data_IF_471743125832
#
_entry.id   IF_471743125832
#
_cell.length_a   1.000
_cell.length_b   1.000
_cell.length_c   1.000
_cell.angle_alpha   90.00
_cell.angle_beta   90.00
_cell.angle_gamma   90.00
#
_symmetry.space_group_name_H-M   'P 1'
#
loop_
_entity.id
_entity.type
_entity.pdbx_description
1 polymer ?
#
# COMPACT_ATOMS: atom_id res chain seq x y z
N UNK A 1 17.69 -29.71 12.55
CA UNK A 1 16.48 -29.39 13.13
C UNK A 1 16.07 -28.53 11.71
N UNK A 2 15.02 -28.12 11.12
CA UNK A 2 14.03 -27.36 10.20
C UNK A 2 14.10 -26.02 11.22
N UNK A 3 14.45 -24.75 10.45
CA UNK A 3 14.66 -23.47 10.86
C UNK A 3 13.36 -23.15 11.08
N UNK A 4 13.14 -22.06 12.44
CA UNK A 4 11.63 -21.61 12.49
C UNK A 4 11.46 -21.26 11.50
N UNK A 5 10.40 -20.65 10.98
CA UNK A 5 9.70 -20.09 9.74
C UNK A 5 8.98 -18.85 10.32
N UNK A 6 9.00 -17.57 9.97
CA UNK A 6 8.80 -16.49 10.03
C UNK A 6 7.77 -15.60 8.99
N UNK A 7 6.37 -15.76 8.96
CA UNK A 7 5.57 -15.74 7.90
C UNK A 7 5.54 -14.02 7.78
N UNK A 8 5.93 -13.31 6.82
CA UNK A 8 5.45 -12.05 6.93
C UNK A 8 4.31 -11.83 5.11
N UNK A 9 3.01 -11.48 5.79
CA UNK A 9 2.32 -11.64 4.82
C UNK A 9 2.77 -9.66 4.62
N UNK A 10 2.29 -9.54 3.14
CA UNK A 10 1.62 -7.92 2.76
C UNK A 10 1.29 -8.11 1.30
N UNK A 11 1.03 -6.57 0.95
CA UNK A 11 0.61 -6.47 -0.82
C UNK A 11 2.03 -6.29 -1.29
N UNK A 12 1.87 -6.22 -3.01
CA UNK A 12 2.90 -5.75 -3.38
C UNK A 12 3.74 -4.37 -3.18
N UNK A 13 2.85 -3.44 -3.24
CA UNK A 13 3.66 -2.11 -2.50
C UNK A 13 4.05 -1.90 -1.01
N UNK A 14 3.76 -2.42 -0.59
CA UNK A 14 4.53 -3.13 0.97
C UNK A 14 5.26 -3.54 0.80
N UNK A 15 6.14 -3.94 -0.72
CA UNK A 15 7.57 -5.09 -0.09
C UNK A 15 8.95 -4.29 0.35
N UNK A 16 8.78 -3.15 0.21
CA UNK A 16 9.86 -2.59 1.14
C UNK A 16 10.01 -2.42 2.40
N UNK A 17 8.88 -2.19 2.76
CA UNK A 17 8.49 -2.60 4.44
C UNK A 17 8.60 -3.82 5.13
N UNK A 18 8.49 -4.98 4.34
CA UNK A 18 8.39 -5.92 4.33
C UNK A 18 9.98 -6.29 4.74
N UNK A 19 11.00 -6.23 3.30
CA UNK A 19 12.07 -6.32 3.51
C UNK A 19 13.18 -5.88 4.36
N UNK A 20 12.59 -4.36 4.81
CA UNK A 20 13.33 -3.61 5.82
C UNK A 20 12.84 -4.93 7.42
N UNK A 21 11.40 -5.32 7.74
CA UNK A 21 11.48 -6.16 8.74
C UNK A 21 11.94 -7.32 8.66
N UNK A 22 12.26 -8.08 7.21
CA UNK A 22 12.92 -9.45 6.81
C UNK A 22 14.72 -9.20 7.89
N UNK A 23 14.92 -8.08 6.89
CA UNK A 23 16.22 -7.93 7.23
C UNK A 23 16.66 -7.33 9.12
N UNK A 24 15.95 -6.98 9.40
CA UNK A 24 15.64 -6.35 10.74
C UNK A 24 15.84 -7.92 12.08
N UNK A 25 14.92 -8.68 11.27
CA UNK A 25 14.53 -10.13 12.34
C UNK A 25 15.90 -10.84 11.96
N UNK A 26 15.90 -10.71 10.67
CA UNK A 26 17.55 -11.99 10.02
C UNK A 26 19.15 -11.21 10.54
N UNK A 27 18.95 -10.15 10.90
CA UNK A 27 20.23 -9.74 11.54
C UNK A 27 20.13 -9.40 13.12
N UNK A 28 18.74 -9.45 13.68
CA UNK A 28 18.62 -9.11 15.45
C UNK A 28 18.68 -10.72 15.53
N UNK A 29 18.85 -12.06 15.17
CA UNK A 29 18.74 -13.41 15.13
C UNK A 29 19.87 -13.87 14.54
N UNK A 30 20.84 -13.44 13.70
CA UNK A 30 21.82 -13.89 12.93
C UNK A 30 21.44 -14.94 11.72
N UNK A 31 20.37 -14.80 11.41
CA UNK A 31 19.90 -16.12 10.08
C UNK A 31 19.22 -17.50 10.58
N UNK A 32 19.15 -17.01 11.90
CA UNK A 32 18.52 -18.08 12.69
C UNK A 32 17.27 -18.48 12.16
N UNK A 33 16.07 -17.61 11.89
CA UNK A 33 14.80 -18.12 11.29
C UNK A 33 15.16 -18.31 9.36
N UNK A 34 13.83 -19.02 9.27
CA UNK A 34 13.66 -18.92 7.85
C UNK A 34 12.40 -17.81 7.38
N UNK A 35 12.72 -16.72 6.98
CA UNK A 35 11.75 -15.91 6.44
C UNK A 35 11.28 -15.57 5.35
N UNK A 36 9.73 -15.91 5.34
CA UNK A 36 9.42 -16.34 3.86
C UNK A 36 8.38 -15.17 3.42
N UNK A 37 8.69 -14.06 2.89
CA UNK A 37 7.86 -12.96 2.43
C UNK A 37 6.61 -12.77 1.26
N UNK A 38 5.26 -13.12 1.38
CA UNK A 38 4.34 -12.99 0.79
C UNK A 38 3.81 -12.33 -0.27
N UNK A 39 3.61 -12.17 -1.60
CA UNK A 39 3.55 -10.86 -2.16
C UNK A 39 2.24 -11.23 -2.60
N UNK A 40 1.28 -9.82 -3.16
CA UNK A 40 0.27 -10.01 -4.09
C UNK A 40 0.40 -10.32 -4.86
N UNK A 41 -0.23 -11.47 -5.26
CA UNK A 41 -1.02 -12.74 -6.09
C UNK A 41 -1.19 -12.02 -7.39
N UNK A 42 -0.89 -11.76 -7.93
CA UNK A 42 -0.90 -11.02 -9.70
C UNK A 42 0.16 -11.94 -10.65
N UNK A 43 1.61 -12.62 -10.25
CA UNK A 43 2.16 -13.07 -10.44
C UNK A 43 2.18 -14.65 -10.83
N UNK A 44 0.84 -15.43 -11.01
CA UNK A 44 0.75 -16.82 -10.84
C UNK A 44 0.44 -16.89 -11.93
N UNK A 45 1.00 -18.48 -12.36
CA UNK A 45 0.55 -19.31 -13.78
C UNK A 45 -0.46 -20.09 -13.68
N UNK A 46 -1.19 -19.62 -14.91
CA UNK A 46 -2.95 -20.39 -15.01
C UNK A 46 -2.55 -21.65 -14.75
N UNK A 47 -3.10 -22.48 -13.62
CA UNK A 47 -3.32 -24.13 -13.42
C UNK A 47 -2.49 -24.67 -11.97
N UNK A 48 -1.46 -23.26 -11.53
CA UNK A 48 -0.91 -24.04 -10.42
C UNK A 48 -1.86 -23.28 -8.79
N UNK A 49 -2.14 -24.32 -8.06
CA UNK A 49 -2.91 -23.56 -7.08
C UNK A 49 -2.12 -22.55 -6.24
N UNK A 50 -2.21 -21.59 -6.13
CA UNK A 50 -1.84 -20.58 -5.34
C UNK A 50 -1.52 -21.14 -3.92
N UNK A 51 -2.12 -21.97 -3.67
CA UNK A 51 -2.64 -22.04 -1.90
C UNK A 51 -1.72 -23.05 -2.02
N UNK A 52 -0.60 -23.93 -2.49
CA UNK A 52 0.18 -25.03 -2.38
C UNK A 52 1.56 -24.41 -1.78
N UNK A 53 2.10 -22.88 -2.51
CA UNK A 53 3.32 -22.69 -1.86
C UNK A 53 3.07 -21.82 -0.31
N UNK A 54 1.77 -20.95 -0.52
CA UNK A 54 1.68 -20.40 0.59
C UNK A 54 0.99 -20.75 1.61
N UNK A 55 0.29 -22.46 1.56
CA UNK A 55 0.51 -23.53 2.65
C UNK A 55 1.36 -24.12 2.89
N UNK A 56 1.89 -24.44 2.07
CA UNK A 56 3.20 -24.78 2.84
C UNK A 56 4.23 -24.09 3.46
N UNK A 57 4.61 -22.80 2.96
CA UNK A 57 5.23 -21.85 3.86
C UNK A 57 4.35 -21.36 5.24
N UNK A 58 2.69 -21.55 5.27
CA UNK A 58 2.25 -21.20 6.33
C UNK A 58 2.01 -22.90 7.28
N UNK A 59 2.29 -23.66 6.29
CA UNK A 59 2.15 -25.12 7.51
C UNK A 59 3.31 -24.94 8.83
N UNK A 60 4.38 -24.48 8.20
CA UNK A 60 5.54 -24.52 9.17
C UNK A 60 5.76 -23.17 9.75
N UNK A 61 5.06 -22.53 9.20
CA UNK A 61 5.16 -21.01 9.68
C UNK A 61 4.79 -21.04 11.89
N UNK A 62 5.59 -20.87 12.29
CA UNK A 62 5.83 -20.51 13.63
C UNK A 62 5.18 -18.91 14.17
N UNK A 63 5.50 -18.07 13.73
CA UNK A 63 4.42 -16.54 13.76
C UNK A 63 4.19 -15.90 12.34
N UNK A 64 3.44 -15.19 12.47
CA UNK A 64 2.77 -14.20 10.97
C UNK A 64 2.82 -12.88 11.24
N UNK A 65 3.39 -12.22 10.67
CA UNK A 65 3.44 -10.62 10.44
C UNK A 65 2.41 -9.95 9.69
N UNK A 66 1.29 -9.51 10.14
CA UNK A 66 0.86 -8.69 9.08
C UNK A 66 1.06 -7.77 8.58
N UNK A 67 1.20 -7.20 7.35
CA UNK A 67 1.64 -5.57 7.12
C UNK A 67 -0.25 -5.11 6.84
N UNK A 68 -0.11 -4.24 7.61
CA UNK A 68 -1.42 -3.67 7.63
C UNK A 68 -1.42 -2.03 7.59
N UNK A 69 -2.00 -1.90 6.71
CA UNK A 69 -2.74 -0.18 6.10
C UNK A 69 -4.14 -0.60 5.49
N UNK A 70 -4.36 1.05 5.32
CA UNK A 70 -5.83 1.19 4.88
C UNK A 70 -6.25 0.19 3.50
N UNK A 71 -5.09 -0.11 2.98
CA UNK A 71 -5.23 -0.74 1.95
C UNK A 71 -4.70 -2.10 1.92
N UNK A 72 -3.88 -2.58 2.34
CA UNK A 72 -4.02 -4.64 2.81
C UNK A 72 -4.93 -5.19 3.67
N UNK A 73 -5.33 -4.46 4.86
CA UNK A 73 -6.47 -4.89 4.81
C UNK A 73 -8.03 -5.14 4.29
N UNK A 74 -7.92 -4.81 3.12
CA UNK A 74 -9.18 -4.83 2.49
C UNK A 74 -8.85 -6.41 1.64
N UNK A 75 -7.59 -6.37 1.09
CA UNK A 75 -7.45 -7.74 0.48
C UNK A 75 -7.40 -9.18 0.91
N UNK A 76 -8.51 -10.20 0.40
CA UNK A 76 -9.11 -11.16 0.78
C UNK A 76 -7.94 -12.05 1.63
N UNK A 77 -6.81 -12.05 0.64
CA UNK A 77 -5.55 -13.12 1.16
C UNK A 77 -5.02 -12.81 2.85
N UNK A 78 -4.54 -11.08 2.88
CA UNK A 78 -4.44 -10.46 4.18
C UNK A 78 -5.51 -11.46 5.75
N UNK A 79 -6.40 -11.38 5.18
CA UNK A 79 -7.68 -12.22 6.18
C UNK A 79 -7.31 -13.59 6.04
N UNK A 80 -7.25 -14.34 5.05
CA UNK A 80 -6.87 -15.34 4.74
C UNK A 80 -5.68 -16.23 5.55
N UNK A 81 -4.66 -15.45 5.29
CA UNK A 81 -3.10 -15.72 5.99
C UNK A 81 -3.67 -15.33 7.77
N UNK A 82 -4.27 -14.65 7.93
CA UNK A 82 -4.49 -14.51 9.50
C UNK A 82 -5.30 -15.36 9.88
N UNK A 83 -6.44 -15.76 9.43
CA UNK A 83 -7.37 -16.93 9.51
C UNK A 83 -6.69 -18.51 9.70
N UNK A 84 -5.72 -18.19 8.90
CA UNK A 84 -5.09 -20.01 9.03
C UNK A 84 -3.61 -19.74 10.28
N UNK A 85 -3.26 -18.64 10.45
CA UNK A 85 -2.67 -18.54 11.96
C UNK A 85 -3.27 -18.83 12.88
N UNK A 86 -4.87 -17.93 13.04
CA UNK A 86 -5.60 -18.13 14.32
C UNK A 86 -5.74 -20.03 13.74
N UNK A 87 -6.51 -20.65 13.23
CA UNK A 87 -6.69 -21.99 13.39
C UNK A 87 -5.70 -23.01 13.58
N UNK A 88 -4.78 -22.38 13.17
CA UNK A 88 -2.79 -23.08 13.80
C UNK A 88 -2.55 -22.69 15.28
N UNK A 89 -3.13 -21.65 15.87
CA UNK A 89 -2.68 -21.36 17.24
C UNK A 89 -1.40 -21.08 17.42
N UNK A 90 -0.98 -20.38 16.28
CA UNK A 90 0.44 -19.81 16.36
C UNK A 90 0.30 -18.30 16.54
N UNK A 91 1.16 -17.59 17.03
CA UNK A 91 1.28 -15.95 17.15
C UNK A 91 0.70 -15.32 15.88
N UNK A 92 -0.38 -14.59 15.90
CA UNK A 92 -0.63 -13.73 14.48
C UNK A 92 -0.49 -12.47 15.02
N UNK A 93 0.32 -11.42 14.70
CA UNK A 93 0.46 -10.10 14.44
C UNK A 93 0.59 -8.75 13.60
N UNK A 94 -0.84 -8.38 13.91
CA UNK A 94 -1.14 -6.94 12.77
C UNK A 94 -0.08 -6.21 12.99
N UNK A 95 1.06 -5.63 11.99
CA UNK A 95 1.76 -4.40 12.07
C UNK A 95 1.37 -3.71 11.33
N UNK A 96 0.98 -2.62 12.24
CA UNK A 96 0.72 -1.45 11.38
C UNK A 96 1.09 -0.16 10.79
N UNK A 97 0.44 0.28 9.95
CA UNK A 97 1.81 1.27 9.20
C UNK A 97 1.18 2.19 7.90
N UNK A 98 1.90 3.48 8.19
CA UNK A 98 0.97 4.55 7.65
C UNK A 98 -0.21 5.04 8.58
N UNK A 99 -0.28 5.44 9.55
CA UNK A 99 -1.31 5.76 10.02
C UNK A 99 -3.04 5.15 10.28
N UNK A 100 -2.41 4.02 10.47
CA UNK A 100 -3.81 2.91 10.69
C UNK A 100 -3.06 2.18 12.15
N UNK A 101 -4.13 2.47 12.89
CA UNK A 101 -3.99 1.66 14.32
C UNK A 101 -4.43 1.08 14.62
N UNK A 102 -4.04 -0.10 15.30
CA UNK A 102 -4.66 -1.76 15.99
C UNK A 102 -6.28 -1.87 15.89
N UNK A 103 -6.70 -0.95 16.48
CA UNK A 103 -8.23 -0.24 16.84
C UNK A 103 -8.80 -0.50 15.78
N UNK A 104 -8.11 0.25 14.58
CA UNK A 104 -9.08 0.38 13.73
C UNK A 104 -9.35 -0.32 12.55
N UNK A 105 -8.46 -1.41 12.66
CA UNK A 105 -8.85 -2.79 12.07
C UNK A 105 -9.92 -3.64 11.51
N UNK A 106 -10.42 -3.85 10.82
CA UNK A 106 -11.28 -4.81 10.48
C UNK A 106 -11.48 -5.93 11.24
N UNK A 107 -13.11 -6.10 11.58
CA UNK A 107 -13.17 -7.50 11.88
C UNK A 107 -12.64 -8.78 11.12
N UNK A 108 -11.42 -10.03 11.26
CA UNK A 108 -10.99 -10.16 12.92
C UNK A 108 -9.80 -9.51 13.12
N UNK A 109 -9.48 -9.11 12.58
CA UNK A 109 -7.88 -8.28 12.95
C UNK A 109 -7.93 -7.61 13.93
N UNK A 110 -8.64 -6.59 14.28
CA UNK A 110 -8.44 -6.19 15.75
C UNK A 110 -8.93 -6.80 16.74
N UNK A 111 -9.00 -8.18 16.47
CA UNK A 111 -9.53 -8.62 18.13
C UNK A 111 -7.90 -9.63 18.13
N UNK A 112 -6.90 -9.48 17.04
CA UNK A 112 -5.52 -9.70 17.87
C UNK A 112 -4.72 -8.34 18.54
N UNK A 113 -4.12 -8.71 18.96
CA UNK A 113 -3.10 -7.92 19.89
C UNK A 113 -2.25 -7.26 18.43
N UNK A 114 -1.89 -6.04 17.87
CA UNK A 114 -1.25 -5.64 16.73
C UNK A 114 -0.24 -4.85 17.52
N UNK A 115 0.85 -4.03 16.21
CA UNK A 115 1.32 -3.04 16.99
C UNK A 115 1.56 -1.66 15.87
N UNK A 116 1.94 -0.82 16.27
CA UNK A 116 2.67 0.43 15.46
C UNK A 116 3.88 0.27 15.06
N UNK A 117 4.22 -0.09 13.60
CA UNK A 117 5.54 -0.53 13.65
C UNK A 117 6.51 0.58 13.68
N UNK A 118 5.95 2.09 13.51
CA UNK A 118 7.03 3.23 13.55
C UNK A 118 7.18 3.57 14.95
N UNK A 119 6.53 2.82 15.98
CA UNK A 119 7.03 2.93 17.36
C UNK A 119 7.84 2.19 17.94
N UNK A 120 9.31 2.60 18.47
CA UNK A 120 10.17 1.56 18.82
C UNK A 120 9.38 0.75 19.92
N UNK A 121 8.39 0.95 21.28
CA UNK A 121 8.37 0.15 21.98
C UNK A 121 7.75 -1.04 21.32
N UNK A 122 6.90 -0.78 20.07
CA UNK A 122 5.99 -1.25 19.44
C UNK A 122 7.44 -2.54 18.79
N UNK A 123 7.68 -1.88 18.08
CA UNK A 123 9.10 -3.01 16.84
C UNK A 123 9.85 -3.66 18.34
N UNK A 124 10.41 -3.25 19.39
CA UNK A 124 11.06 -3.71 20.12
C UNK A 124 10.24 -5.25 20.81
N UNK A 125 8.65 -5.40 21.21
CA UNK A 125 7.79 -6.39 21.39
C UNK A 125 7.64 -7.04 20.31
N UNK A 126 7.64 -6.69 18.98
CA UNK A 126 7.67 -7.49 17.92
C UNK A 126 9.31 -8.79 17.88
N UNK A 127 10.33 -7.75 17.99
CA UNK A 127 11.29 -8.67 18.16
C UNK A 127 11.66 -9.68 19.14
N UNK A 128 10.94 -9.26 20.65
CA UNK A 128 11.35 -9.86 21.74
C UNK A 128 9.96 -11.16 21.78
N UNK A 129 8.72 -11.15 20.68
CA UNK A 129 7.75 -12.31 20.20
C UNK A 129 9.01 -13.19 19.61
N UNK A 130 9.43 -12.52 18.61
CA UNK A 130 10.36 -13.56 17.32
C UNK A 130 11.22 -14.14 18.63
N UNK A 131 12.07 -13.91 19.38
CA UNK A 131 13.36 -14.22 20.40
C UNK A 131 12.71 -14.98 20.83
N UNK A 132 11.37 -14.86 21.82
CA UNK A 132 11.00 -15.74 22.27
C UNK A 132 10.89 -17.64 21.92
N UNK A 133 10.09 -17.10 20.62
CA UNK A 133 9.51 -18.24 19.60
C UNK A 133 10.89 -19.01 19.24
N UNK A 134 11.72 -18.89 18.98
CA UNK A 134 13.04 -19.09 18.42
C UNK A 134 13.82 -19.65 20.14
N UNK A 135 13.21 -19.11 20.90
CA UNK A 135 13.86 -20.00 22.32
C UNK A 135 15.11 -19.17 22.41
N UNK A 136 15.24 -18.00 21.64
CA UNK A 136 16.61 -16.71 22.31
C UNK A 136 15.99 -16.26 23.81
N UNK A 137 16.68 -16.09 24.62
CA UNK A 137 16.59 -15.52 25.74
C UNK A 137 17.08 -13.79 25.75
N UNK A 138 17.86 -13.58 25.06
CA UNK A 138 17.88 -11.83 24.82
C UNK A 138 18.40 -11.54 23.68
N UNK A 139 17.30 -10.83 23.26
CA UNK A 139 17.27 -10.27 21.75
C UNK A 139 18.85 -8.92 21.89
N UNK A 140 19.45 -9.34 20.96
CA UNK A 140 20.34 -8.43 20.92
C UNK A 140 19.82 -6.80 20.74
N UNK A 141 21.09 -5.59 20.81
CA UNK A 141 20.51 -4.48 20.75
C UNK A 141 20.62 -4.21 19.69
N UNK A 142 19.71 -3.18 18.93
CA UNK A 142 19.32 -2.98 17.68
C UNK A 142 19.40 -1.69 17.66
N UNK A 143 19.66 -0.93 16.36
CA UNK A 143 20.08 0.68 16.14
C UNK A 143 18.54 1.27 15.87
N UNK A 144 17.16 0.86 16.74
CA UNK A 144 16.48 1.36 16.59
C UNK A 144 15.97 2.55 16.12
N UNK A 145 16.10 3.75 16.04
CA UNK A 145 16.21 4.96 15.37
C UNK A 145 16.31 4.89 14.48
N UNK A 146 17.49 4.52 13.80
CA UNK A 146 17.68 4.25 12.16
C UNK A 146 16.71 3.67 11.51
N UNK A 147 16.13 2.21 12.17
CA UNK A 147 15.11 1.41 11.49
C UNK A 147 14.07 2.31 11.57
N UNK A 148 13.82 2.96 12.33
CA UNK A 148 12.08 3.34 12.32
C UNK A 148 12.49 4.72 11.05
N UNK A 149 13.71 5.18 11.09
CA UNK A 149 14.00 6.43 10.36
C UNK A 149 13.09 6.02 8.89
N UNK A 150 14.00 4.86 8.75
CA UNK A 150 13.47 3.88 7.32
C UNK A 150 12.37 3.45 7.34
N UNK A 151 11.74 3.17 8.14
CA UNK A 151 10.37 2.62 8.15
C UNK A 151 9.56 4.27 7.67
N UNK A 152 9.64 5.22 8.52
CA UNK A 152 8.74 6.71 8.48
C UNK A 152 9.08 7.24 6.97
N UNK A 153 9.93 7.14 6.49
CA UNK A 153 10.76 6.71 5.10
C UNK A 153 9.67 6.09 3.96
N UNK A 154 9.73 5.13 4.18
CA UNK A 154 8.79 4.13 3.56
C UNK A 154 7.27 4.67 3.33
N UNK A 155 6.87 5.09 5.00
CA UNK A 155 5.67 5.43 5.23
C UNK A 155 5.28 6.54 4.45
N UNK A 156 5.63 8.04 4.77
CA UNK A 156 5.76 8.76 3.46
C UNK A 156 5.71 8.70 2.59
N UNK A 157 6.77 7.81 1.67
CA UNK A 157 6.34 7.66 0.52
C UNK A 157 5.17 6.98 -0.02
N UNK A 158 4.93 5.91 0.80
CA UNK A 158 3.79 5.26 0.71
C UNK A 158 2.52 5.92 0.90
N UNK A 159 2.44 6.65 1.98
CA UNK A 159 1.22 7.67 2.08
C UNK A 159 1.10 8.95 0.54
N UNK A 160 1.61 9.25 0.13
CA UNK A 160 2.05 10.38 -0.90
C UNK A 160 1.53 9.17 -2.43
N UNK A 161 2.02 7.90 -2.63
CA UNK A 161 1.09 7.21 -3.55
C UNK A 161 0.27 6.96 -3.26
N UNK A 162 -0.48 6.81 -2.12
CA UNK A 162 -2.02 6.95 -1.85
C UNK A 162 -2.73 7.28 -2.21
N UNK A 163 -2.55 9.14 -1.46
CA UNK A 163 -3.19 10.62 -1.85
C UNK A 163 -3.45 10.74 -3.52
N UNK A 164 -2.13 10.19 -3.91
CA UNK A 164 -2.27 10.75 -5.23
C UNK A 164 -3.52 9.31 -6.39
N UNK A 165 -2.84 8.36 -5.88
CA UNK A 165 -3.78 7.48 -6.47
C UNK A 165 -5.21 7.51 -6.21
N UNK A 166 -5.73 8.40 -5.13
CA UNK A 166 -7.19 8.50 -4.89
C UNK A 166 -7.49 9.31 -5.77
N UNK A 167 -6.61 10.58 -5.86
CA UNK A 167 -7.60 11.14 -6.21
C UNK A 167 -7.17 11.35 -8.16
N UNK A 168 -6.00 10.83 -8.60
CA UNK A 168 -6.50 10.08 -10.36
C UNK A 168 -7.29 8.91 -10.57
N UNK A 169 -7.25 8.37 -9.45
CA UNK A 169 -8.59 6.97 -9.65
C UNK A 169 -9.91 8.17 -9.70
N UNK A 170 -10.45 9.11 -9.13
CA UNK A 170 -11.64 9.74 -8.74
C UNK A 170 -11.50 10.62 -10.15
N UNK A 171 -10.50 11.25 -10.77
CA UNK A 171 -10.56 11.71 -11.86
C UNK A 171 -10.75 10.66 -13.20
N UNK A 172 -10.21 9.67 -13.40
CA UNK A 172 -10.66 8.55 -14.07
C UNK A 172 -11.65 8.03 -14.31
N UNK A 173 -12.30 8.29 -13.34
CA UNK A 173 -13.67 7.77 -12.75
C UNK A 173 -14.82 9.31 -13.18
N UNK A 174 -14.29 10.11 -13.04
CA UNK A 174 -15.33 11.46 -13.74
C UNK A 174 -15.12 11.94 -15.14
N UNK A 175 -13.98 11.09 -15.31
CA UNK A 175 -13.95 11.80 -17.05
C UNK A 175 -12.61 10.82 -17.17
N UNK A 176 -13.21 9.42 -17.90
CA UNK A 176 -12.54 8.23 -18.37
C UNK A 176 -11.28 8.80 -19.52
N UNK A 177 -11.42 10.04 -20.50
CA UNK A 177 -10.67 9.82 -21.41
C UNK A 177 -9.46 10.88 -21.10
N UNK A 178 -9.43 11.02 -20.16
CA UNK A 178 -8.60 11.83 -19.66
C UNK A 178 -7.01 9.92 -18.97
N UNK A 179 -7.85 9.17 -18.31
CA UNK A 179 -7.44 7.84 -18.11
C UNK A 179 -5.83 7.76 -18.72
N UNK A 180 -5.32 8.25 -20.51
CA UNK A 180 -3.95 7.96 -20.84
C UNK A 180 -3.10 8.87 -20.59
N UNK A 181 -3.10 9.92 -19.89
CA UNK A 181 -2.74 11.16 -19.61
C UNK A 181 -1.79 10.38 -18.40
N UNK A 182 -1.94 9.49 -17.46
CA UNK A 182 -2.41 9.20 -16.23
C UNK A 182 -1.11 7.91 -16.20
N UNK A 183 -1.35 7.42 -17.02
CA UNK A 183 -0.21 6.26 -17.35
C UNK A 183 1.31 6.24 -17.23
N UNK A 184 2.51 5.36 -16.95
CA UNK A 184 3.49 5.35 -16.41
C UNK A 184 4.60 5.47 -17.25
N UNK A 185 4.02 5.50 -18.98
CA UNK A 185 4.71 6.21 -19.91
C UNK A 185 3.57 6.56 -21.46
N UNK A 186 3.37 7.59 -20.81
CA UNK A 186 1.97 8.59 -21.56
C UNK A 186 2.70 9.06 -22.91
N UNK A 187 2.11 8.94 -23.84
CA UNK A 187 2.49 9.93 -25.41
C UNK A 187 2.36 11.01 -25.54
N UNK A 188 1.77 11.64 -24.43
CA UNK A 188 1.51 13.29 -23.94
C UNK A 188 1.01 13.58 -22.74
N UNK A 189 1.83 14.26 -22.05
CA UNK A 189 1.63 14.82 -20.36
C UNK A 189 1.05 15.81 -20.42
N UNK A 190 0.04 16.72 -21.50
CA UNK A 190 -0.98 17.56 -21.46
C UNK A 190 -2.01 17.32 -22.32
N UNK A 191 -3.45 17.47 -22.04
CA UNK A 191 -4.13 17.91 -22.24
C UNK A 191 -5.23 18.75 -22.75
N UNK A 192 -5.99 19.08 -23.55
CA UNK A 192 -6.93 20.33 -23.61
C UNK A 192 -8.13 20.37 -24.39
N UNK A 193 -8.69 20.91 -24.27
CA UNK A 193 -10.35 20.78 -24.80
C UNK A 193 -11.63 21.16 -24.13
N UNK A 194 -12.59 21.21 -24.12
CA UNK A 194 -13.89 21.61 -23.66
C UNK A 194 -15.03 20.81 -22.85
N UNK A 195 -14.71 20.56 -21.83
CA UNK A 195 -15.87 19.99 -20.63
C UNK A 195 -17.03 20.88 -20.08
N UNK A 196 -18.12 19.70 -19.86
CA UNK A 196 -19.41 20.69 -19.11
C UNK A 196 -18.87 21.14 -17.75
N UNK A 197 -19.48 22.41 -17.93
CA UNK A 197 -19.16 23.13 -16.03
C UNK A 197 -19.26 22.26 -14.85
N UNK A 198 -20.11 21.34 -15.20
CA UNK A 198 -20.31 20.25 -13.77
C UNK A 198 -19.30 19.09 -14.19
N UNK A 199 -18.81 18.66 -14.95
CA UNK A 199 -17.94 17.66 -15.14
C UNK A 199 -16.65 18.72 -14.45
N UNK A 200 -16.45 19.52 -14.64
CA UNK A 200 -14.86 20.20 -13.77
C UNK A 200 -15.13 20.76 -12.56
N UNK A 201 -16.48 21.03 -12.12
CA UNK A 201 -16.57 21.15 -10.49
C UNK A 201 -16.63 20.13 -9.94
N UNK A 202 -16.66 18.94 -10.80
CA UNK A 202 -16.36 17.74 -9.81
C UNK A 202 -14.86 17.14 -9.98
N UNK A 203 -14.13 17.74 -10.83
CA UNK A 203 -12.53 17.39 -11.04
C UNK A 203 -12.07 18.19 -9.92
N UNK A 204 -11.99 19.31 -9.96
CA UNK A 204 -11.71 20.45 -8.83
C UNK A 204 -11.08 20.31 -7.89
N UNK A 205 -11.74 19.73 -6.88
CA UNK A 205 -11.01 19.03 -5.92
C UNK A 205 -10.24 18.24 -6.05
N UNK A 206 -9.65 17.30 -6.71
CA UNK A 206 -8.90 16.49 -7.16
C UNK A 206 -7.89 17.18 -8.02
N UNK A 207 -8.32 17.80 -8.60
CA UNK A 207 -7.25 18.72 -9.62
C UNK A 207 -6.64 19.39 -8.35
N UNK A 208 -6.81 20.61 -7.80
CA UNK A 208 -6.76 21.06 -6.82
C UNK A 208 -5.32 20.56 -5.84
N UNK A 209 -5.69 18.79 -5.02
CA UNK A 209 -4.73 18.00 -4.30
C UNK A 209 -3.45 17.94 -4.85
N UNK A 210 -3.92 17.25 -6.09
CA UNK A 210 -2.24 17.05 -6.81
C UNK A 210 -1.49 18.42 -7.42
N UNK A 211 -2.47 19.26 -7.90
CA UNK A 211 -1.89 20.96 -7.80
C UNK A 211 -1.05 21.43 -6.77
N UNK A 212 -1.44 21.28 -5.58
CA UNK A 212 -0.45 21.52 -4.28
C UNK A 212 0.37 20.43 -3.95
N UNK A 213 0.10 19.05 -4.30
CA UNK A 213 1.68 18.41 -4.70
C UNK A 213 2.51 18.38 -5.38
N UNK A 214 2.05 19.67 -6.26
CA UNK A 214 3.05 19.76 -7.33
C UNK A 214 3.39 18.70 -8.85
N UNK A 215 2.29 18.18 -8.97
CA UNK A 215 2.08 16.55 -9.55
C UNK A 215 1.71 17.24 -10.65
N UNK A 216 0.90 18.18 -10.76
CA UNK A 216 0.08 18.86 -12.79
C UNK A 216 -0.24 20.47 -12.14
N UNK A 217 -0.25 21.22 -13.20
CA UNK A 217 -0.99 22.23 -13.15
C UNK A 217 -2.53 22.16 -14.00
N UNK A 218 -3.29 22.76 -13.76
CA UNK A 218 -4.25 23.05 -15.05
C UNK A 218 -5.30 24.24 -14.73
N UNK A 219 -5.60 24.62 -15.79
CA UNK A 219 -6.76 25.58 -15.50
C UNK A 219 -8.21 25.62 -16.57
N UNK A 220 -8.88 26.65 -16.12
CA UNK A 220 -10.32 26.75 -17.00
C UNK A 220 -10.27 28.36 -17.78
N UNK A 221 -10.70 28.35 -18.91
CA UNK A 221 -10.85 29.39 -20.19
C UNK A 221 -11.94 29.51 -20.63
N UNK A 222 -12.13 30.16 -21.86
CA UNK A 222 -13.23 30.33 -22.56
C UNK A 222 -14.48 29.70 -22.46
N UNK A 223 -15.43 30.19 -22.07
CA UNK A 223 -16.83 29.44 -22.38
C UNK A 223 -17.49 29.79 -23.74
N UNK A 224 -18.32 28.03 -23.66
CA UNK A 224 -19.12 27.96 -24.89
C UNK A 224 -20.26 27.44 -24.92
N UNK A 225 -21.50 27.75 -25.31
CA UNK A 225 -22.75 27.24 -25.31
C UNK A 225 -22.88 25.72 -26.44
N UNK A 226 -23.10 24.62 -26.53
CA UNK A 226 -23.69 23.63 -26.71
C UNK A 226 -24.73 23.25 -26.92
N UNK A 227 -25.40 22.86 -28.43
CA UNK A 227 -27.15 22.65 -28.07
C UNK A 227 -27.11 21.16 -28.41
N UNK A 228 -27.74 20.40 -27.55
CA UNK A 228 -27.97 18.76 -27.83
C UNK A 228 -29.20 18.62 -28.07
N UNK A 229 -29.95 17.59 -28.70
CA UNK A 229 -31.16 17.43 -28.96
C UNK A 229 -31.98 17.09 -27.13
N UNK A 230 -31.61 16.65 -26.35
CA UNK A 230 -32.35 17.27 -25.07
C UNK A 230 -31.95 18.33 -24.30
N UNK A 231 -31.44 19.59 -24.58
CA UNK A 231 -30.97 20.70 -23.93
C UNK A 231 -29.56 21.32 -25.03
N UNK A 232 -29.22 22.36 -24.00
CA UNK A 232 -28.34 23.38 -24.02
C UNK A 232 -27.52 22.70 -22.88
N UNK A 233 -25.91 22.74 -23.27
CA UNK A 233 -24.74 22.58 -22.15
C UNK A 233 -24.16 23.76 -22.46
N UNK A 234 -23.49 24.05 -20.93
CA UNK A 234 -22.08 25.04 -20.74
C UNK A 234 -21.21 24.34 -20.76
N UNK A 235 -20.10 24.24 -21.45
CA UNK A 235 -18.92 23.94 -21.45
C UNK A 235 -18.10 25.33 -21.23
N UNK A 236 -16.66 24.53 -20.52
CA UNK A 236 -15.75 25.56 -20.42
C UNK A 236 -14.56 24.74 -20.64
N UNK A 237 -13.76 25.69 -21.42
CA UNK A 237 -12.31 25.23 -21.79
C UNK A 237 -11.61 24.82 -20.92
N UNK A 238 -10.85 23.81 -20.85
CA UNK A 238 -9.96 23.29 -19.89
C UNK A 238 -8.39 22.35 -20.63
N UNK A 239 -7.70 22.60 -20.01
CA UNK A 239 -6.32 22.51 -19.69
C UNK A 239 -5.61 21.93 -18.22
N UNK A 240 -4.73 20.68 -18.93
CA UNK A 240 -3.94 20.11 -17.73
C UNK A 240 -2.63 19.66 -17.85
N UNK A 241 -1.69 20.08 -17.55
CA UNK A 241 -0.14 18.95 -17.37
C UNK A 241 0.32 18.50 -16.50
N UNK A 242 0.42 17.15 -16.38
CA UNK A 242 1.30 16.50 -15.75
C UNK A 242 2.63 16.66 -15.81
N UNK A 243 3.59 16.49 -14.48
CA UNK A 243 5.23 16.78 -14.19
C UNK A 243 5.42 15.82 -14.47
N UNK A 244 7.11 15.72 -14.61
CA UNK A 244 7.93 14.10 -14.59
C UNK A 244 7.99 13.74 -12.68
N UNK A 245 7.43 14.76 -12.46
CA UNK A 245 6.97 14.13 -10.10
C UNK A 245 6.25 13.24 -10.54
N UNK A 246 5.18 13.23 -10.84
CA UNK A 246 3.89 12.18 -10.89
C UNK A 246 4.42 10.65 -11.96
N UNK A 247 5.14 11.06 -12.73
CA UNK A 247 5.51 9.85 -13.38
C UNK A 247 6.73 9.08 -13.14
N UNK A 248 7.29 9.67 -11.80
CA UNK A 248 8.74 9.03 -11.08
C UNK A 248 7.71 7.90 -10.02
N UNK A 249 5.89 8.04 -9.85
CA UNK A 249 5.51 6.79 -9.34
C UNK A 249 4.21 6.95 -9.99
N UNK A 250 3.98 6.89 -11.13
CA UNK A 250 3.04 6.11 -11.37
C UNK A 250 2.90 4.92 -11.88
N UNK A 251 4.03 4.31 -11.70
CA UNK A 251 4.02 2.57 -11.59
C UNK A 251 3.12 2.57 -10.46
N UNK A 252 3.26 2.87 -9.42
CA UNK A 252 2.85 2.89 -8.50
C UNK A 252 1.56 3.54 -7.84
N UNK A 253 1.05 4.17 -8.93
CA UNK A 253 -0.35 5.13 -9.08
C UNK A 253 -1.59 4.26 -9.52
N UNK A 254 -1.42 3.48 -10.61
CA UNK A 254 -2.76 2.82 -11.21
C UNK A 254 -2.30 1.43 -11.53
#
# INVERSE_FOLDING_TARGET
MEKPKIFISHITEEKELANILKEEISTAFLGLPEIFVSSDSESISIGTRWLDEIDGALKNAQIILLLCSQNSVRRPWINFEAGAGWVKGIPVVPICHTNIKPSQLPIPLNMLQGVDVSNKNDLEQVLQLVGKQLGVSKVPDRPYEKIIESIKEFEKEYGVVQVVRTHVNSIINIEPQLKPLWGPNPLQSTASGYLPEIVIDKLKPHLDQLSEMEFISYGTGSNRMTFHSNGGSNELEFNIKIYDAYYAIANKVL
#
